data_IF_111978853508
#
_entry.id   IF_111978853508
#
_cell.length_a   1.000
_cell.length_b   1.000
_cell.length_c   1.000
_cell.angle_alpha   90.00
_cell.angle_beta   90.00
_cell.angle_gamma   90.00
#
_symmetry.space_group_name_H-M   'P 1'
#
loop_
_entity.id
_entity.type
_entity.pdbx_description
1 polymer ?
#
# COMPACT_ATOMS: atom_id res chain seq x y z
N UNK A 1 13.36 16.30 14.95
CA UNK A 1 12.56 15.06 15.11
C UNK A 1 12.44 14.76 12.97
N UNK A 2 12.48 13.54 13.09
CA UNK A 2 12.20 12.72 11.79
C UNK A 2 10.95 12.10 11.89
N UNK A 3 9.99 11.84 10.84
CA UNK A 3 8.93 11.08 10.62
C UNK A 3 9.06 9.92 9.80
N UNK A 4 8.90 9.06 9.88
CA UNK A 4 9.44 7.95 9.06
C UNK A 4 7.41 7.85 8.49
N UNK A 5 7.62 7.81 7.53
CA UNK A 5 6.70 7.64 5.95
C UNK A 5 6.47 6.04 5.23
N UNK A 6 7.20 5.25 6.08
CA UNK A 6 6.89 3.61 5.82
C UNK A 6 5.74 3.52 6.63
N UNK A 7 5.08 2.31 5.66
CA UNK A 7 3.95 1.71 6.11
C UNK A 7 3.90 0.78 7.51
N UNK A 8 5.20 -0.34 7.03
CA UNK A 8 5.54 -1.26 7.50
C UNK A 8 6.85 -0.94 8.36
N UNK A 9 6.78 -2.03 9.37
CA UNK A 9 8.37 -2.08 9.89
C UNK A 9 9.41 -2.62 9.22
N UNK A 10 11.00 -2.11 9.29
CA UNK A 10 11.85 -2.94 8.78
C UNK A 10 12.69 -1.87 8.01
N UNK A 11 12.50 -1.60 6.46
CA UNK A 11 13.20 -0.80 6.05
C UNK A 11 13.73 0.55 6.42
N UNK A 12 12.50 1.66 7.05
CA UNK A 12 13.04 2.91 7.46
C UNK A 12 14.05 2.77 8.89
N UNK A 13 14.08 1.58 9.15
CA UNK A 13 15.22 1.45 10.03
C UNK A 13 16.84 1.34 9.28
N UNK A 14 16.80 0.82 8.09
CA UNK A 14 18.07 0.36 7.48
C UNK A 14 18.09 1.54 6.87
N UNK A 15 17.01 2.20 6.09
CA UNK A 15 17.07 3.32 4.67
C UNK A 15 17.59 4.94 5.79
N UNK A 16 16.62 4.77 6.43
CA UNK A 16 16.51 6.23 6.99
C UNK A 16 17.20 6.51 8.10
N UNK A 17 17.80 5.54 9.25
CA UNK A 17 18.67 5.91 9.94
C UNK A 17 20.17 5.63 9.75
N UNK A 18 20.48 4.44 9.29
CA UNK A 18 21.63 3.93 8.73
C UNK A 18 22.29 4.97 7.45
N UNK A 19 21.59 5.18 6.39
CA UNK A 19 21.98 5.86 5.42
C UNK A 19 21.27 7.56 5.27
N UNK A 20 20.23 7.78 4.85
CA UNK A 20 19.84 8.68 5.27
C UNK A 20 20.27 9.78 6.75
N UNK A 21 20.03 9.66 7.61
CA UNK A 21 20.13 10.33 8.57
C UNK A 21 21.62 10.03 9.37
N UNK A 22 22.42 9.33 9.03
CA UNK A 22 24.20 9.15 9.33
C UNK A 22 24.67 9.46 8.75
N UNK A 23 24.11 8.97 7.42
CA UNK A 23 25.76 9.44 6.24
C UNK A 23 24.89 10.51 5.78
N UNK A 24 24.16 11.20 5.63
CA UNK A 24 23.24 12.09 4.57
C UNK A 24 22.59 13.33 5.02
N UNK A 25 22.36 13.35 6.65
CA UNK A 25 22.41 13.85 7.05
C UNK A 25 22.91 14.86 8.34
N UNK A 26 24.04 13.99 8.71
CA UNK A 26 25.53 14.40 9.12
C UNK A 26 25.59 14.57 10.61
N UNK A 27 24.34 13.07 11.24
CA UNK A 27 24.72 12.64 12.46
C UNK A 27 26.39 12.56 12.81
N UNK A 28 27.06 12.04 12.05
CA UNK A 28 29.06 12.14 12.06
C UNK A 28 29.12 13.60 12.18
N UNK A 29 28.68 14.32 11.61
CA UNK A 29 29.31 15.77 11.70
C UNK A 29 28.76 16.50 13.04
N UNK A 30 27.86 16.44 13.26
CA UNK A 30 27.00 16.93 14.13
C UNK A 30 26.84 15.89 15.60
N UNK A 31 27.68 15.46 16.30
CA UNK A 31 27.35 14.39 17.08
C UNK A 31 26.69 14.99 18.31
N UNK A 32 26.50 16.46 18.47
CA UNK A 32 25.61 17.39 19.79
C UNK A 32 23.94 17.09 19.27
N UNK A 33 23.70 16.68 18.27
CA UNK A 33 21.99 16.88 17.34
C UNK A 33 21.75 15.42 17.68
N UNK A 34 20.71 15.94 18.41
CA UNK A 34 19.61 14.91 19.00
C UNK A 34 18.59 14.48 18.12
N UNK A 35 18.40 13.32 17.54
CA UNK A 35 17.18 12.98 16.40
C UNK A 35 16.08 12.30 17.21
N UNK A 36 14.80 12.36 17.22
CA UNK A 36 13.87 11.93 17.61
C UNK A 36 13.16 11.58 16.06
N UNK A 37 12.69 10.03 16.06
CA UNK A 37 12.08 9.09 14.67
C UNK A 37 10.75 8.73 15.34
N UNK A 38 9.80 9.00 14.71
CA UNK A 38 8.52 8.65 14.78
C UNK A 38 8.44 7.30 14.48
N UNK A 39 7.87 6.31 14.78
CA UNK A 39 7.56 5.54 14.35
C UNK A 39 6.55 4.71 12.74
N UNK A 40 7.04 3.50 12.15
CA UNK A 40 6.28 3.63 11.08
C UNK A 40 4.27 3.55 11.00
N UNK A 41 3.66 3.53 10.16
CA UNK A 41 2.46 3.59 10.35
C UNK A 41 1.87 2.42 10.88
N UNK A 42 2.42 1.13 10.58
CA UNK A 42 1.70 0.02 11.49
C UNK A 42 2.64 -0.36 12.51
N UNK A 43 2.88 -0.04 13.65
CA UNK A 43 3.88 0.20 14.62
C UNK A 43 3.18 -1.01 15.27
N UNK A 44 1.74 -0.77 15.74
CA UNK A 44 1.01 -1.44 17.03
C UNK A 44 0.08 -2.29 15.90
N UNK A 45 -1.11 -2.75 16.98
CA UNK A 45 -1.89 -3.23 16.92
C UNK A 45 -3.02 -2.62 16.63
N UNK A 46 -3.16 -1.44 17.54
CA UNK A 46 -4.00 0.00 17.18
C UNK A 46 -4.16 0.41 16.48
N UNK A 47 -2.69 0.80 15.79
CA UNK A 47 -2.30 1.68 14.09
C UNK A 47 -3.47 0.47 13.31
N UNK A 48 -3.32 -0.58 13.35
CA UNK A 48 -3.83 -1.83 12.30
C UNK A 48 -5.19 -1.78 12.38
N UNK A 49 -5.95 -1.56 13.63
CA UNK A 49 -6.69 -1.45 13.37
C UNK A 49 -7.51 0.10 13.36
N UNK A 50 -6.72 1.18 13.70
CA UNK A 50 -7.51 2.50 13.36
C UNK A 50 -7.09 2.56 11.95
N UNK A 51 -6.04 1.68 10.85
CA UNK A 51 -5.68 1.95 9.64
C UNK A 51 -6.92 1.35 8.55
N UNK A 52 -7.46 0.16 9.10
CA UNK A 52 -8.49 -0.70 8.76
C UNK A 52 -9.76 0.09 9.15
N UNK A 53 -10.14 0.99 10.04
CA UNK A 53 -11.12 1.38 10.22
C UNK A 53 -11.69 2.79 9.24
N UNK A 54 -10.21 3.40 9.02
CA UNK A 54 -9.94 4.19 8.04
C UNK A 54 -10.60 4.07 6.23
N UNK A 55 -10.04 2.81 6.42
CA UNK A 55 -10.20 2.33 5.35
C UNK A 55 -11.72 2.13 4.58
N UNK A 56 -12.04 1.24 5.60
CA UNK A 56 -13.32 0.48 5.52
C UNK A 56 -14.26 1.95 5.10
N UNK A 57 -14.20 2.56 6.39
CA UNK A 57 -15.56 4.09 6.28
C UNK A 57 -15.42 4.56 5.15
N UNK A 58 -13.89 4.94 4.18
CA UNK A 58 -13.68 5.07 2.98
C UNK A 58 -14.38 3.97 1.73
N UNK A 59 -14.49 3.04 1.96
CA UNK A 59 -14.84 1.78 0.90
C UNK A 59 -16.01 1.39 1.43
N UNK A 60 -16.47 1.43 2.54
CA UNK A 60 -18.05 0.99 3.06
C UNK A 60 -19.13 0.67 1.77
N UNK A 61 -19.55 1.62 1.25
CA UNK A 61 -20.80 1.77 -0.05
C UNK A 61 -20.11 0.72 -1.13
N UNK A 62 -19.26 0.36 -1.56
CA UNK A 62 -18.47 -0.53 -2.36
C UNK A 62 -18.49 -1.49 -1.97
N UNK A 63 -18.13 -2.09 -0.63
CA UNK A 63 -18.50 -3.12 -0.06
C UNK A 63 -19.74 -3.57 0.76
N UNK A 64 -20.53 -2.99 0.78
CA UNK A 64 -21.86 -3.48 0.97
C UNK A 64 -22.46 -3.94 -0.61
N UNK A 65 -21.77 -4.37 -1.80
CA UNK A 65 -22.10 -5.05 -2.80
C UNK A 65 -21.35 -6.11 -2.74
N UNK A 66 -21.81 -7.47 -2.93
CA UNK A 66 -20.60 -8.84 -2.99
C UNK A 66 -19.93 -8.95 -4.24
N UNK A 67 -20.54 -8.01 -5.43
CA UNK A 67 -20.09 -7.89 -6.62
C UNK A 67 -18.85 -6.84 -6.67
N UNK A 68 -18.52 -5.92 -6.03
CA UNK A 68 -17.93 -5.06 -5.90
C UNK A 68 -16.65 -5.86 -5.03
N UNK A 69 -15.31 -5.41 -5.10
CA UNK A 69 -14.12 -5.97 -4.52
C UNK A 69 -12.93 -5.03 -4.96
N UNK A 70 -12.29 -4.63 -3.29
CA UNK A 70 -11.50 -3.22 -3.27
C UNK A 70 -10.17 -4.57 -2.72
N UNK A 71 -8.84 -3.86 -4.07
CA UNK A 71 -7.69 -4.96 -3.93
C UNK A 71 -6.96 -3.66 -3.35
N UNK A 72 -5.88 -3.35 -2.24
CA UNK A 72 -5.16 -2.74 -1.87
C UNK A 72 -3.73 -3.55 -2.25
N UNK A 73 -2.66 -2.55 -2.86
CA UNK A 73 -1.40 -2.79 -3.30
C UNK A 73 -0.37 -2.01 -2.57
N UNK A 74 0.07 -2.68 -1.35
CA UNK A 74 1.30 -2.60 -0.64
C UNK A 74 3.02 -2.98 -1.39
N UNK A 75 3.48 -2.02 -0.94
CA UNK A 75 5.11 -2.31 -1.68
C UNK A 75 5.73 -3.96 -1.24
N UNK A 76 6.05 -4.63 0.10
CA UNK A 76 6.14 -5.39 0.50
C UNK A 76 7.56 -4.95 1.05
N UNK A 77 8.10 -6.01 1.71
CA UNK A 77 9.55 -5.81 2.09
C UNK A 77 10.08 -7.46 1.83
N UNK A 78 11.33 -7.42 1.00
CA UNK A 78 12.41 -8.13 1.09
C UNK A 78 13.20 -9.04 2.43
N UNK A 79 12.86 -8.24 3.58
CA UNK A 79 13.67 -8.46 4.88
C UNK A 79 12.71 -9.70 5.55
N UNK A 80 12.98 -10.75 5.37
CA UNK A 80 12.23 -11.80 5.94
C UNK A 80 12.19 -12.09 7.33
N UNK A 81 13.47 -11.00 7.97
CA UNK A 81 13.66 -11.22 9.65
C UNK A 81 12.96 -10.68 10.17
N UNK A 82 12.63 -9.65 9.94
CA UNK A 82 11.32 -8.42 10.01
C UNK A 82 9.83 -8.90 10.44
N UNK A 83 9.89 -9.97 9.56
CA UNK A 83 8.48 -10.73 9.15
C UNK A 83 7.27 -9.47 8.43
N UNK A 84 7.95 -8.56 8.66
CA UNK A 84 7.08 -7.11 7.97
C UNK A 84 5.55 -7.28 7.25
N UNK A 85 5.68 -8.37 6.33
CA UNK A 85 4.61 -8.57 5.54
C UNK A 85 3.40 -9.04 5.88
N UNK A 86 3.64 -9.89 7.61
CA UNK A 86 2.62 -10.00 7.81
C UNK A 86 2.03 -8.74 8.31
N UNK A 87 2.19 -7.48 8.05
CA UNK A 87 1.33 -6.55 8.40
C UNK A 87 -0.15 -6.25 7.68
N UNK A 88 0.35 -6.62 6.01
CA UNK A 88 -0.28 -6.47 5.34
C UNK A 88 -1.65 -7.59 5.19
N UNK A 89 -1.70 -8.63 5.88
CA UNK A 89 -2.65 -9.62 6.32
C UNK A 89 -2.95 -9.63 7.57
N UNK A 90 -2.72 -9.02 8.55
CA UNK A 90 -3.37 -8.12 9.67
C UNK A 90 -4.38 -7.09 9.39
N UNK A 91 -4.03 -6.54 8.51
CA UNK A 91 -5.06 -4.69 7.71
C UNK A 91 -6.37 -5.59 6.97
N UNK A 92 -5.75 -6.94 6.59
CA UNK A 92 -6.82 -7.41 5.45
C UNK A 92 -7.71 -8.20 6.83
N UNK A 93 -7.22 -8.83 7.59
CA UNK A 93 -8.31 -9.48 8.97
C UNK A 93 -8.76 -8.59 9.70
N UNK A 94 -8.33 -7.57 9.96
CA UNK A 94 -9.28 -6.09 10.80
C UNK A 94 -10.33 -5.96 9.99
N UNK A 95 -9.85 -5.65 8.23
CA UNK A 95 -11.15 -5.73 7.47
C UNK A 95 -11.69 -6.08 7.44
N UNK A 96 -11.71 -7.47 7.12
CA UNK A 96 -12.61 -8.54 7.24
C UNK A 96 -13.51 -8.60 8.25
N UNK A 97 -13.04 -8.42 9.54
CA UNK A 97 -13.85 -7.91 11.01
C UNK A 97 -14.99 -7.13 10.47
N UNK A 98 -15.00 -6.26 9.81
CA UNK A 98 -15.70 -4.78 9.64
C UNK A 98 -16.69 -4.78 8.59
N UNK A 99 -16.06 -5.55 7.51
CA UNK A 99 -16.66 -5.54 6.09
C UNK A 99 -17.22 -6.59 5.85
N UNK A 100 -18.77 -6.82 6.06
CA UNK A 100 -19.38 -8.23 6.20
C UNK A 100 -19.33 -9.16 5.26
N UNK A 101 -19.50 -8.33 3.78
CA UNK A 101 -18.62 -9.41 2.72
C UNK A 101 -17.14 -10.03 2.48
N UNK A 102 -16.29 -9.50 3.27
CA UNK A 102 -15.09 -9.26 3.39
C UNK A 102 -14.89 -9.80 2.14
N UNK A 103 -14.78 -8.52 1.10
CA UNK A 103 -14.47 -8.37 0.00
C UNK A 103 -13.71 -7.35 -0.36
N UNK A 104 -12.60 -7.49 0.35
CA UNK A 104 -11.59 -6.51 0.30
C UNK A 104 -9.92 -7.45 0.52
N UNK A 105 -9.00 -6.91 -0.15
CA UNK A 105 -7.93 -8.00 -0.15
C UNK A 105 -6.59 -7.15 0.47
N UNK A 106 -5.64 -6.88 0.75
CA UNK A 106 -4.91 -6.65 0.98
C UNK A 106 -3.34 -7.52 0.34
N UNK A 107 -2.20 -6.70 -0.59
CA UNK A 107 -1.34 -7.60 -1.21
C UNK A 107 -0.44 -6.74 -1.45
N UNK A 108 0.58 -7.19 -2.28
CA UNK A 108 1.56 -6.49 -2.42
C UNK A 108 2.36 -6.65 -3.74
N UNK A 109 3.25 -5.43 -4.29
CA UNK A 109 3.78 -5.51 -5.60
C UNK A 109 5.04 -6.38 -5.70
N UNK A 110 6.10 -6.38 -4.76
CA UNK A 110 7.57 -6.96 -4.73
C UNK A 110 7.98 -8.07 -4.03
N UNK A 111 6.69 -8.05 -2.67
CA UNK A 111 7.49 -9.17 -1.80
C UNK A 111 6.48 -10.24 -1.15
N UNK A 112 6.34 -10.59 -0.50
CA UNK A 112 4.95 -11.31 0.05
C UNK A 112 3.84 -11.44 -0.33
N UNK A 113 2.66 -11.38 -0.35
CA UNK A 113 1.36 -11.87 -0.89
C UNK A 113 0.95 -11.59 -2.32
N UNK A 114 1.68 -11.73 -3.17
CA UNK A 114 1.63 -10.65 -4.63
C UNK A 114 0.31 -10.90 -5.27
N UNK A 115 0.01 -10.60 -6.56
CA UNK A 115 -1.11 -10.68 -7.57
C UNK A 115 -1.74 -12.48 -7.68
N UNK A 116 -0.50 -12.63 -8.52
CA UNK A 116 -0.53 -14.13 -8.68
C UNK A 116 0.17 -15.43 -8.23
N UNK A 117 1.33 -15.15 -8.35
CA UNK A 117 2.48 -15.49 -7.79
C UNK A 117 3.47 -15.21 -6.73
N UNK A 118 4.14 -15.74 -5.89
CA UNK A 118 5.62 -16.04 -4.80
C UNK A 118 6.21 -14.71 -5.72
N UNK A 119 7.31 -14.18 -5.18
CA UNK A 119 8.33 -13.51 -6.25
C UNK A 119 9.05 -14.64 -7.40
N UNK A 120 9.19 -15.47 -6.88
CA UNK A 120 10.44 -16.30 -7.47
C UNK A 120 10.02 -17.35 -8.19
N UNK A 121 8.57 -17.20 -8.56
CA UNK A 121 7.59 -18.23 -9.45
C UNK A 121 7.45 -16.64 -10.52
N UNK A 122 6.66 -15.74 -10.13
CA UNK A 122 6.65 -14.41 -10.96
C UNK A 122 7.75 -14.35 -11.87
N UNK A 123 8.83 -14.19 -11.22
CA UNK A 123 10.35 -13.97 -11.73
C UNK A 123 9.99 -14.92 -13.39
N UNK A 124 9.59 -16.33 -13.11
CA UNK A 124 9.68 -17.53 -14.03
C UNK A 124 8.39 -17.75 -15.15
N UNK A 125 7.65 -16.86 -14.74
CA UNK A 125 6.62 -16.70 -15.63
C UNK A 125 6.37 -15.98 -16.74
N UNK A 126 6.15 -16.45 -17.99
CA UNK A 126 6.66 -15.82 -19.38
C UNK A 126 5.19 -14.91 -19.98
N UNK A 127 3.92 -15.29 -19.43
CA UNK A 127 2.48 -14.37 -19.88
C UNK A 127 2.03 -13.67 -18.72
N UNK A 128 2.47 -13.78 -17.67
CA UNK A 128 2.64 -13.10 -16.69
C UNK A 128 0.99 -13.28 -15.85
N UNK A 129 0.02 -14.28 -16.42
CA UNK A 129 -1.13 -14.91 -16.34
C UNK A 129 -1.23 -16.17 -16.07
N UNK A 130 -1.87 -16.63 -15.18
CA UNK A 130 -2.04 -17.87 -14.77
C UNK A 130 -2.67 -18.37 -15.79
N UNK A 131 -2.08 -19.57 -16.51
CA UNK A 131 -2.76 -20.27 -17.64
C UNK A 131 -3.29 -21.74 -17.34
N UNK A 132 -3.06 -22.07 -15.45
CA UNK A 132 -4.02 -22.94 -15.11
C UNK A 132 -4.92 -22.38 -14.37
N UNK A 133 -6.30 -23.84 -14.51
CA UNK A 133 -7.71 -23.30 -13.90
C UNK A 133 -7.34 -22.45 -12.70
N UNK A 134 -8.15 -21.86 -12.11
CA UNK A 134 -7.87 -21.21 -10.76
C UNK A 134 -8.06 -22.05 -9.07
N UNK A 135 -8.66 -23.24 -9.76
CA UNK A 135 -8.75 -24.37 -8.59
C UNK A 135 -7.37 -24.47 -7.91
N UNK A 136 -6.29 -24.82 -8.90
CA UNK A 136 -4.76 -24.95 -9.30
C UNK A 136 -4.62 -24.03 -8.44
N UNK A 137 -4.35 -22.90 -8.61
CA UNK A 137 -3.88 -21.17 -7.99
C UNK A 137 -4.31 -21.43 -6.90
N UNK A 138 -5.41 -21.82 -6.53
CA UNK A 138 -5.82 -21.74 -4.78
C UNK A 138 -5.32 -22.78 -4.20
N UNK A 139 -4.74 -23.75 -4.87
CA UNK A 139 -4.68 -24.78 -3.92
C UNK A 139 -2.94 -24.87 -4.36
N UNK A 140 -2.01 -24.25 -5.08
CA UNK A 140 -0.59 -23.75 -4.48
C UNK A 140 -0.45 -23.10 -4.53
N UNK A 141 -1.38 -21.86 -4.59
CA UNK A 141 -0.50 -20.23 -4.04
C UNK A 141 -1.59 -19.92 -3.18
N UNK A 142 -2.64 -20.24 -2.64
CA UNK A 142 -3.72 -19.67 -1.85
C UNK A 142 -3.47 -18.27 -0.99
N UNK A 143 -2.28 -17.92 -0.66
CA UNK A 143 -2.08 -16.25 -0.09
C UNK A 143 -2.32 -15.25 -1.13
N UNK A 144 -1.63 -15.53 -2.83
CA UNK A 144 -1.78 -14.72 -3.56
C UNK A 144 -2.99 -14.64 -3.43
N UNK A 145 -3.53 -12.98 -4.06
CA UNK A 145 -4.68 -12.27 -3.92
C UNK A 145 -5.84 -12.56 -5.00
N UNK A 146 -5.33 -13.19 -6.12
CA UNK A 146 -6.10 -13.53 -7.16
C UNK A 146 -6.50 -14.84 -6.57
N UNK A 147 -5.74 -15.91 -6.26
CA UNK A 147 -6.52 -17.14 -5.51
C UNK A 147 -7.84 -16.72 -4.13
N UNK A 148 -7.20 -15.65 -3.61
CA UNK A 148 -8.27 -15.29 -2.79
C UNK A 148 -9.35 -14.71 -2.64
N UNK A 149 -9.16 -13.96 -3.94
CA UNK A 149 -10.18 -13.37 -5.10
C UNK A 149 -11.32 -14.24 -5.80
N UNK A 150 -10.41 -15.41 -5.76
CA UNK A 150 -11.17 -16.45 -6.96
C UNK A 150 -12.25 -17.28 -6.27
N UNK A 151 -11.52 -17.37 -4.81
CA UNK A 151 -12.03 -18.31 -4.17
C UNK A 151 -13.30 -17.32 -3.35
N UNK A 152 -13.40 -15.87 -2.85
CA UNK A 152 -14.31 -15.15 -2.79
C UNK A 152 -15.53 -15.52 -3.72
N UNK A 153 -14.81 -15.34 -4.90
CA UNK A 153 -15.84 -15.55 -6.15
C UNK A 153 -16.57 -16.99 -5.98
N UNK A 154 -16.10 -18.15 -6.00
CA UNK A 154 -16.39 -19.51 -5.97
C UNK A 154 -17.56 -19.63 -5.10
N UNK A 155 -17.20 -18.99 -3.36
CA UNK A 155 -17.75 -18.99 -1.86
C UNK A 155 -19.33 -18.18 -2.17
N UNK A 156 -19.29 -17.06 -3.09
CA UNK A 156 -20.21 -16.38 -3.28
C UNK A 156 -21.20 -17.13 -4.73
N UNK A 157 -20.87 -17.75 -5.11
CA UNK A 157 -21.20 -18.22 -6.90
C UNK A 157 -21.47 -16.83 -7.92
N UNK A 158 -20.14 -16.48 -8.26
CA UNK A 158 -19.60 -15.26 -8.94
C UNK A 158 -18.97 -15.54 -9.98
N UNK A 159 -18.75 -14.84 -10.81
CA UNK A 159 -17.89 -15.38 -12.22
C UNK A 159 -16.99 -14.37 -12.15
N UNK A 160 -16.01 -14.21 -12.01
CA UNK A 160 -14.65 -12.87 -12.98
C UNK A 160 -15.55 -11.98 -13.30
N UNK A 161 -16.51 -12.19 -14.82
CA UNK A 161 -16.61 -11.30 -15.22
C UNK A 161 -18.27 -10.31 -14.78
N UNK A 162 -18.76 -10.49 -13.71
CA UNK A 162 -19.78 -10.30 -13.07
C UNK A 162 -19.10 -9.44 -11.74
N UNK A 163 -18.00 -9.69 -11.39
CA UNK A 163 -17.03 -8.84 -10.39
C UNK A 163 -16.40 -7.00 -11.09
N UNK A 164 -16.68 -6.09 -10.18
CA UNK A 164 -15.97 -5.05 -10.60
C UNK A 164 -14.76 -4.80 -9.19
N UNK A 165 -13.70 -4.33 -9.54
CA UNK A 165 -12.64 -4.58 -9.04
C UNK A 165 -12.52 -3.23 -8.79
N UNK A 166 -12.11 -2.46 -7.61
CA UNK A 166 -11.37 -1.27 -7.36
C UNK A 166 -10.19 -1.45 -6.87
N UNK A 167 -8.99 -1.10 -7.42
CA UNK A 167 -7.80 -0.46 -7.42
C UNK A 167 -7.31 0.60 -6.51
N UNK A 168 -6.73 0.35 -5.65
CA UNK A 168 -5.66 1.46 -4.58
C UNK A 168 -4.17 1.16 -3.89
N UNK A 169 -3.51 2.09 -4.11
CA UNK A 169 -2.28 1.24 -3.61
C UNK A 169 -2.40 2.05 -1.83
N UNK A 170 -1.47 0.70 -1.19
CA UNK A 170 -1.42 0.58 0.32
C UNK A 170 -0.24 1.27 0.59
N UNK A 171 -0.16 2.61 0.47
CA UNK A 171 1.30 3.28 0.18
C UNK A 171 1.22 4.61 0.75
N UNK A 172 2.28 5.21 1.32
CA UNK A 172 2.40 5.99 1.92
C UNK A 172 1.98 7.94 0.71
N UNK A 173 2.73 7.13 -0.45
CA UNK A 173 2.27 8.16 -1.49
C UNK A 173 2.08 7.25 -2.36
N UNK A 174 1.27 7.95 -3.73
CA UNK A 174 1.04 7.58 -4.91
C UNK A 174 2.03 7.52 -5.80
N UNK A 175 3.35 7.08 -5.92
CA UNK A 175 4.41 6.78 -6.50
C UNK A 175 4.39 5.40 -7.86
N UNK A 176 5.82 5.48 -8.29
CA UNK A 176 5.72 4.79 -8.98
C UNK A 176 5.19 3.61 -9.29
N UNK A 177 5.15 2.83 -8.36
CA UNK A 177 4.65 1.61 -7.69
C UNK A 177 2.92 1.68 -8.03
N UNK A 178 2.96 2.89 -8.04
CA UNK A 178 1.36 3.17 -7.62
C UNK A 178 0.54 3.61 -9.04
N UNK A 179 1.56 4.02 -9.67
CA UNK A 179 1.23 4.34 -11.17
C UNK A 179 1.67 3.26 -12.29
N UNK A 180 2.76 3.03 -12.30
CA UNK A 180 2.90 1.91 -13.40
C UNK A 180 2.36 0.78 -13.19
N UNK A 181 3.08 -0.33 -11.36
CA UNK A 181 2.60 -1.66 -11.62
C UNK A 181 1.23 -1.58 -10.84
N UNK A 182 0.62 -0.66 -10.33
CA UNK A 182 -1.19 -1.08 -10.03
C UNK A 182 -1.60 -0.56 -11.25
N UNK A 183 -1.63 0.56 -11.88
CA UNK A 183 -2.67 1.05 -12.80
C UNK A 183 -2.00 0.91 -14.19
N UNK A 184 -0.58 0.92 -14.52
CA UNK A 184 -0.09 1.09 -16.03
C UNK A 184 -0.41 2.10 -16.76
N UNK A 185 -0.43 3.00 -15.97
CA UNK A 185 -0.13 4.76 -16.07
C UNK A 185 1.23 4.96 -16.74
N UNK A 186 1.48 5.79 -17.40
CA UNK A 186 2.54 6.00 -18.16
C UNK A 186 3.30 7.16 -17.48
N UNK A 187 4.32 6.79 -16.65
CA UNK A 187 4.80 7.69 -15.58
C UNK A 187 4.74 9.40 -16.25
N UNK A 188 3.64 10.44 -15.19
CA UNK A 188 3.56 11.57 -16.04
C UNK A 188 5.02 12.19 -15.81
N UNK A 189 6.11 11.68 -16.62
CA UNK A 189 7.57 12.20 -16.24
C UNK A 189 7.44 13.03 -17.05
N UNK A 190 6.70 14.09 -18.19
CA UNK A 190 6.88 15.06 -18.81
C UNK A 190 5.87 16.27 -18.58
N UNK A 191 5.87 17.04 -18.01
CA UNK A 191 4.67 17.99 -17.96
C UNK A 191 3.47 17.94 -18.71
N UNK A 192 3.13 16.81 -19.08
CA UNK A 192 1.83 16.94 -19.73
C UNK A 192 0.66 17.07 -18.63
N UNK A 193 -0.13 17.68 -18.73
CA UNK A 193 -1.36 18.36 -18.02
C UNK A 193 -1.93 17.31 -17.18
N UNK A 194 -2.29 16.76 -16.16
CA UNK A 194 -2.85 15.42 -15.70
C UNK A 194 -4.61 14.94 -16.34
N UNK A 195 -4.98 16.01 -17.25
CA UNK A 195 -5.88 16.18 -17.94
C UNK A 195 -6.42 14.81 -18.68
N UNK A 196 -5.00 14.62 -19.18
CA UNK A 196 -5.12 13.52 -20.03
C UNK A 196 -4.52 11.98 -19.21
N UNK A 197 -4.52 11.46 -18.22
CA UNK A 197 -4.08 10.04 -18.07
C UNK A 197 -4.60 9.00 -18.79
N UNK A 198 -3.89 8.83 -20.37
CA UNK A 198 -3.91 7.73 -20.51
C UNK A 198 -3.50 6.49 -20.20
N UNK A 199 -4.06 5.44 -20.31
CA UNK A 199 -3.95 3.80 -19.46
C UNK A 199 -2.79 3.27 -20.71
N UNK A 200 -1.37 3.00 -20.27
CA UNK A 200 -0.59 2.62 -20.70
C UNK A 200 -0.99 1.26 -20.95
N UNK A 201 -0.23 0.67 -22.14
CA UNK A 201 -0.84 -1.36 -22.12
C UNK A 201 0.59 -1.75 -21.39
N UNK A 202 0.67 -1.54 -20.52
CA UNK A 202 1.97 -2.03 -19.42
C UNK A 202 1.05 -3.34 -19.31
N UNK A 203 1.53 -4.64 -19.80
CA UNK A 203 1.45 -5.66 -19.65
C UNK A 203 1.32 -6.13 -18.06
N UNK A 204 1.86 -5.53 -17.23
CA UNK A 204 2.28 -6.29 -15.76
C UNK A 204 1.61 -5.42 -15.28
N UNK A 205 0.77 -4.44 -15.05
CA UNK A 205 -0.09 -3.76 -13.85
C UNK A 205 -1.02 -5.13 -13.87
N UNK A 206 -1.19 -4.74 -12.44
CA UNK A 206 -2.58 -5.44 -11.75
C UNK A 206 -3.70 -5.08 -12.60
N UNK A 207 -3.88 -4.02 -12.90
CA UNK A 207 -5.04 -3.59 -13.75
C UNK A 207 -5.41 -4.70 -15.01
N UNK A 208 -4.43 -4.50 -15.58
CA UNK A 208 -4.46 -4.87 -17.02
C UNK A 208 -3.90 -6.81 -17.04
N UNK A 209 -3.66 -7.08 -15.68
CA UNK A 209 -3.38 -8.59 -15.21
C UNK A 209 -4.82 -8.90 -15.00
N UNK A 210 -5.26 -8.39 -14.21
CA UNK A 210 -6.83 -8.92 -14.11
C UNK A 210 -8.02 -8.63 -14.81
N UNK A 211 -7.58 -7.39 -15.71
CA UNK A 211 -8.51 -7.79 -17.12
C UNK A 211 -8.38 -8.89 -17.73
N UNK A 212 -7.44 -9.40 -18.31
CA UNK A 212 -7.33 -10.18 -18.75
C UNK A 212 -6.96 -11.92 -18.33
N UNK A 213 -7.41 -11.53 -17.22
CA UNK A 213 -7.89 -12.66 -16.23
C UNK A 213 -9.37 -12.79 -16.09
N UNK A 214 -9.74 -11.39 -16.99
CA UNK A 214 -12.05 -11.67 -17.10
C UNK A 214 -12.49 -10.89 -15.93
N UNK A 215 -11.95 -9.99 -15.31
CA UNK A 215 -12.13 -9.08 -14.19
C UNK A 215 -12.69 -7.73 -14.96
N UNK A 216 -13.49 -7.34 -14.11
CA UNK A 216 -13.92 -5.82 -14.81
C UNK A 216 -13.28 -5.13 -13.38
N UNK A 217 -12.21 -4.23 -13.98
CA UNK A 217 -11.38 -3.58 -13.55
C UNK A 217 -12.34 -1.90 -13.46
N UNK A 218 -12.33 -1.05 -12.27
CA UNK A 218 -13.03 -0.08 -12.63
C UNK A 218 -11.47 0.99 -12.75
N UNK A 219 -12.20 1.58 -13.47
CA UNK A 219 -11.29 2.46 -14.18
C UNK A 219 -11.35 4.42 -13.53
N UNK A 220 -12.16 4.18 -12.84
CA UNK A 220 -12.33 5.42 -12.35
C UNK A 220 -11.38 5.77 -11.12
N UNK A 221 -10.52 6.55 -11.27
CA UNK A 221 -9.02 7.28 -9.88
C UNK A 221 -10.26 7.79 -9.01
N UNK A 222 -9.93 7.90 -7.91
CA UNK A 222 -10.54 8.14 -6.49
C UNK A 222 -9.75 9.84 -6.67
N UNK A 223 -10.44 10.97 -6.29
CA UNK A 223 -10.52 12.60 -6.27
C UNK A 223 -10.07 12.38 -4.62
N UNK A 224 -8.59 12.98 -4.88
CA UNK A 224 -8.64 13.77 -3.71
C UNK A 224 -8.05 14.84 -3.69
N UNK A 225 -8.49 15.85 -1.99
CA UNK A 225 -7.78 17.31 -2.72
C UNK A 225 -6.90 17.79 -2.98
N UNK A 226 -6.86 18.21 -3.80
CA UNK A 226 -5.28 19.56 -4.15
C UNK A 226 -4.90 20.10 -3.47
N UNK A 227 -3.85 20.21 -2.79
CA UNK A 227 -3.00 21.26 -1.82
C UNK A 227 -2.95 22.47 -2.69
N UNK A 228 -2.47 23.17 -2.35
CA UNK A 228 -2.16 24.76 -3.33
C UNK A 228 -0.78 24.35 -3.80
N UNK A 229 0.56 23.86 -3.24
CA UNK A 229 1.42 23.77 -4.05
C UNK A 229 1.46 23.02 -5.29
N UNK A 230 0.04 22.02 -5.26
CA UNK A 230 -0.30 21.06 -6.32
C UNK A 230 -0.28 21.89 -7.34
N UNK A 231 -1.86 22.78 -7.08
CA UNK A 231 -2.64 23.31 -7.67
C UNK A 231 -1.60 24.43 -8.73
N UNK A 232 -0.58 25.04 -8.01
CA UNK A 232 0.59 25.53 -8.43
C UNK A 232 1.49 25.39 -9.51
N UNK A 233 1.59 23.25 -9.40
CA UNK A 233 2.44 22.87 -10.23
C UNK A 233 0.96 22.23 -11.28
N UNK A 234 0.05 22.70 -11.43
CA UNK A 234 -1.08 22.47 -12.62
C UNK A 234 -1.68 21.02 -11.91
N UNK A 235 -1.29 20.31 -10.98
CA UNK A 235 -2.43 19.32 -10.31
C UNK A 235 -4.15 19.92 -10.20
N UNK A 236 -5.01 19.14 -10.79
CA UNK A 236 -5.86 19.29 -10.47
C UNK A 236 -6.93 18.50 -9.72
N UNK A 237 -8.34 18.95 -9.03
CA UNK A 237 -8.86 18.06 -8.22
C UNK A 237 -9.68 16.84 -9.56
N UNK A 238 -9.71 15.63 -9.05
CA UNK A 238 -9.68 14.98 -9.39
C UNK A 238 -8.82 13.81 -10.65
N UNK A 239 -7.74 14.40 -10.83
CA UNK A 239 -6.42 13.81 -10.97
C UNK A 239 -5.02 13.19 -10.27
N UNK A 240 -5.84 12.01 -9.23
CA UNK A 240 -4.71 11.38 -8.67
C UNK A 240 -4.94 10.27 -8.01
N UNK A 241 -4.37 9.36 -8.03
CA UNK A 241 -4.23 8.35 -7.22
C UNK A 241 -4.28 8.48 -5.83
N UNK A 242 -5.57 8.23 -5.00
CA UNK A 242 -5.33 8.22 -3.77
C UNK A 242 -4.76 6.99 -2.98
N UNK A 243 -3.27 7.94 -2.11
CA UNK A 243 -2.82 6.64 -1.70
C UNK A 243 -2.88 6.99 0.50
N UNK A 244 -2.41 6.30 1.21
CA UNK A 244 -2.60 6.03 2.38
C UNK A 244 -2.38 8.10 3.07
N UNK A 245 -1.27 8.54 2.67
CA UNK A 245 -1.37 9.82 2.94
C UNK A 245 -2.10 10.86 2.58
N UNK A 246 -3.12 10.75 1.89
CA UNK A 246 -4.55 11.30 1.26
C UNK A 246 -5.77 11.49 2.19
N UNK A 247 -4.87 10.46 3.21
CA UNK A 247 -6.61 10.54 4.00
C UNK A 247 -5.94 11.23 5.88
N UNK A 248 -6.40 12.15 6.09
CA UNK A 248 -6.61 13.44 7.30
C UNK A 248 -6.15 12.16 8.50
N UNK A 249 -7.22 11.44 8.58
CA UNK A 249 -6.92 10.45 10.07
C UNK A 249 -5.54 9.35 10.01
N UNK A 250 -5.31 9.02 8.70
CA UNK A 250 -3.88 8.49 8.82
C UNK A 250 -2.73 9.26 9.30
N UNK A 251 -2.77 10.59 8.36
CA UNK A 251 -1.72 11.41 8.38
C UNK A 251 -1.72 11.68 9.63
N UNK A 252 -2.81 11.76 10.67
CA UNK A 252 -3.02 12.20 12.32
C UNK A 252 -2.36 11.22 13.18
N UNK A 253 -2.57 9.14 12.66
CA UNK A 253 -1.53 8.30 13.00
C UNK A 253 0.09 8.88 13.00
N UNK A 254 0.58 9.13 12.28
CA UNK A 254 2.38 9.81 11.63
C UNK A 254 2.42 10.52 12.81
N UNK A 255 1.79 11.29 13.07
CA UNK A 255 1.45 12.92 13.29
C UNK A 255 1.85 12.40 15.16
N UNK A 256 0.77 11.75 15.69
CA UNK A 256 1.04 11.22 17.05
C UNK A 256 2.28 10.38 17.50
N UNK A 257 2.61 9.51 16.39
CA UNK A 257 4.27 8.49 16.59
C UNK A 257 5.12 9.69 17.16
N UNK A 258 4.81 11.01 16.10
CA UNK A 258 6.01 11.76 16.52
C UNK A 258 6.02 12.25 17.78
N UNK A 259 4.63 12.83 18.13
CA UNK A 259 4.31 13.29 19.37
C UNK A 259 5.07 12.84 20.55
N UNK A 260 4.73 11.11 20.28
CA UNK A 260 4.55 10.27 21.63
C UNK A 260 6.23 9.71 21.16
N UNK A 261 7.14 10.48 20.71
CA UNK A 261 8.25 10.11 20.80
C UNK A 261 9.22 11.25 21.23
N UNK A 262 8.35 12.87 21.35
CA UNK A 262 8.73 14.04 21.68
C UNK A 262 8.47 14.39 23.10
N UNK A 263 7.41 13.68 23.36
CA UNK A 263 6.90 13.40 24.60
C UNK A 263 7.49 12.74 25.79
N UNK A 264 8.21 11.42 25.30
CA UNK A 264 8.58 10.80 25.80
C UNK A 264 9.87 11.14 27.13
N UNK A 265 10.27 10.58 28.36
CA UNK A 265 10.70 11.14 29.63
C UNK A 265 12.86 10.94 29.07
N UNK A 266 12.12 10.17 28.00
CA UNK A 266 13.99 10.03 27.21
C UNK A 266 14.76 11.48 27.06
N UNK A 267 13.30 12.15 26.45
CA UNK A 267 14.59 13.46 26.17
C UNK A 267 14.47 14.49 27.12
N UNK A 268 13.62 14.30 28.25
CA UNK A 268 13.96 14.90 29.75
C UNK A 268 15.46 14.86 29.95
N UNK A 269 15.75 13.33 30.39
CA UNK A 269 16.56 12.84 30.77
C UNK A 269 17.86 13.34 29.92
N UNK A 270 17.77 13.30 28.52
CA UNK A 270 19.04 13.53 27.90
C UNK A 270 19.47 11.74 27.67
N UNK A 271 18.52 11.01 27.54
CA UNK A 271 18.44 9.60 27.17
C UNK A 271 17.96 9.46 25.86
N UNK A 272 18.06 10.53 24.73
CA UNK A 272 18.21 10.53 23.44
C UNK A 272 18.44 8.95 23.05
N UNK A 273 17.01 8.89 21.80
CA UNK A 273 17.51 6.98 21.24
C UNK A 273 18.80 6.49 21.14
N UNK A 274 19.52 5.58 21.55
CA UNK A 274 20.36 5.01 21.58
C UNK A 274 19.70 3.75 20.08
N UNK A 275 20.67 4.21 19.01
CA UNK A 275 20.16 2.98 18.09
C UNK A 275 21.10 2.10 18.69
N UNK A 276 20.44 0.74 18.58
CA UNK A 276 20.74 -0.59 18.89
C UNK A 276 21.60 -1.10 17.74
N UNK A 277 23.16 -1.23 17.88
CA UNK A 277 23.92 -1.59 17.04
C UNK A 277 24.33 -2.48 16.18
#
# INVERSE_FOLDING_TARGET
AVQSLHVIPGEEYLSLMNTDIKKNFMIDWYPHIDVLKGANLLSTDDDTDEVAQVLYNHYKNKLAEKKNIVLLMGHGNPDVNYNANTKYSEVQTALHTLATNKNIFVGTVDYGEMLFWPKEEEEKAVDRIPVVPAAQMIADYPGCIYSQVMKYCQDNNLEPNEVNVYLAPFMSIAGDHAHNDLWGIEAIAENKGLDKVELNTNEYSWRERLEKAGFKVNRTFEAHPVGQADADHGIKDGCGITALGSYPEIRAIWVNHLKEQWDADAWENGEGYQPEV
#
